data_IF_524933898261
#
_entry.id   IF_524933898261
#
_cell.length_a   1.000
_cell.length_b   1.000
_cell.length_c   1.000
_cell.angle_alpha   90.00
_cell.angle_beta   90.00
_cell.angle_gamma   90.00
#
_symmetry.space_group_name_H-M   'P 1'
#
loop_
_entity.id
_entity.type
_entity.pdbx_description
1 polymer ?
#
# COMPACT_ATOMS: atom_id res chain seq x y z
N UNK A 1 -26.91 -22.51 -8.16
CA UNK A 1 -26.67 -21.57 -9.32
C UNK A 1 -26.57 -20.17 -9.24
N UNK A 2 -25.25 -19.77 -9.45
CA UNK A 2 -25.51 -18.04 -9.11
C UNK A 2 -26.27 -17.14 -10.24
N UNK A 3 -26.26 -16.14 -9.67
CA UNK A 3 -27.07 -15.32 -10.12
C UNK A 3 -26.03 -14.33 -11.23
N UNK A 4 -25.51 -14.29 -12.17
CA UNK A 4 -24.66 -13.77 -13.52
C UNK A 4 -24.71 -12.11 -13.58
N UNK A 5 -26.10 -11.85 -13.17
CA UNK A 5 -26.68 -10.56 -13.41
C UNK A 5 -26.23 -9.66 -12.29
N UNK A 6 -26.41 -10.15 -11.08
CA UNK A 6 -26.16 -9.40 -9.66
C UNK A 6 -27.85 -8.67 -9.57
N UNK A 7 -28.45 -9.37 -10.02
CA UNK A 7 -30.47 -8.83 -10.08
C UNK A 7 -30.77 -8.67 -8.56
N UNK A 8 -31.36 -7.67 -8.36
CA UNK A 8 -31.64 -7.10 -7.26
C UNK A 8 -30.50 -6.11 -6.25
N UNK A 9 -29.31 -6.03 -6.82
CA UNK A 9 -28.07 -6.00 -5.87
C UNK A 9 -27.99 -3.96 -6.89
N UNK A 10 -27.86 -2.94 -6.04
CA UNK A 10 -27.47 -1.93 -6.69
C UNK A 10 -25.77 -0.99 -6.51
N UNK A 11 -25.40 -1.79 -5.73
CA UNK A 11 -24.12 -1.07 -5.36
C UNK A 11 -23.51 -2.49 -5.11
N UNK A 12 -22.03 -2.56 -5.20
CA UNK A 12 -20.64 -3.07 -5.16
C UNK A 12 -19.64 -2.05 -4.47
N UNK A 13 -19.12 -3.29 -3.10
CA UNK A 13 -17.70 -1.88 -2.43
C UNK A 13 -16.83 -3.12 -2.81
N UNK A 14 -15.33 -2.94 -3.20
CA UNK A 14 -14.23 -4.01 -3.58
C UNK A 14 -13.67 -3.04 -2.78
N UNK A 15 -13.00 -3.32 -1.46
CA UNK A 15 -12.08 -3.19 -0.44
C UNK A 15 -10.88 -3.06 -0.63
N UNK A 16 -9.58 -2.98 -0.49
CA UNK A 16 -8.38 -2.92 -0.95
C UNK A 16 -7.23 -3.47 -1.45
N UNK A 17 -8.59 -2.83 -2.98
CA UNK A 17 -8.24 -2.74 -4.27
C UNK A 17 -6.52 -3.04 -4.40
N UNK A 18 -5.61 -1.83 -3.59
CA UNK A 18 -4.09 -1.79 -3.57
C UNK A 18 -3.23 -3.08 -3.28
N UNK A 19 -3.91 -4.09 -2.42
CA UNK A 19 -2.96 -5.27 -2.90
C UNK A 19 -2.70 -6.29 -3.79
N UNK A 20 -3.66 -5.48 -5.27
CA UNK A 20 -3.03 -6.25 -6.48
C UNK A 20 -3.51 -7.90 -6.48
N UNK A 21 -4.56 -8.46 -5.58
CA UNK A 21 -4.48 -9.78 -5.77
C UNK A 21 -5.05 -10.30 -7.07
N UNK A 22 -4.73 -11.36 -7.30
CA UNK A 22 -5.13 -11.89 -8.63
C UNK A 22 -6.38 -12.00 -8.95
N UNK A 23 -7.26 -12.61 -8.16
CA UNK A 23 -8.63 -12.99 -7.82
C UNK A 23 -9.42 -11.47 -7.56
N UNK A 24 -8.68 -10.43 -7.08
CA UNK A 24 -9.15 -9.17 -7.34
C UNK A 24 -9.14 -8.15 -8.53
N UNK A 25 -7.66 -8.46 -9.40
CA UNK A 25 -8.04 -8.11 -10.78
C UNK A 25 -8.77 -8.70 -11.43
N UNK A 26 -8.67 -10.15 -11.22
CA UNK A 26 -9.84 -10.90 -12.37
C UNK A 26 -11.36 -10.19 -11.49
N UNK A 27 -11.89 -10.09 -10.72
CA UNK A 27 -13.13 -9.19 -10.20
C UNK A 27 -13.17 -7.98 -11.13
N UNK A 28 -12.07 -7.59 -11.12
CA UNK A 28 -12.67 -5.46 -11.57
C UNK A 28 -13.05 -5.90 -12.72
N UNK A 29 -12.40 -6.67 -14.06
CA UNK A 29 -12.34 -6.92 -14.86
C UNK A 29 -13.59 -7.48 -15.16
N UNK A 30 -14.28 -8.53 -14.44
CA UNK A 30 -15.63 -8.93 -14.62
C UNK A 30 -16.88 -7.65 -14.63
N UNK A 31 -16.30 -7.10 -13.23
CA UNK A 31 -17.38 -6.05 -13.08
C UNK A 31 -17.68 -5.15 -13.69
N UNK A 32 -16.45 -4.91 -14.66
CA UNK A 32 -16.53 -3.68 -15.46
C UNK A 32 -16.93 -4.52 -16.98
N UNK A 33 -16.72 -5.37 -17.75
CA UNK A 33 -17.47 -5.51 -17.93
C UNK A 33 -19.16 -6.06 -18.12
N UNK A 34 -19.28 -6.08 -16.82
CA UNK A 34 -20.92 -6.67 -16.09
C UNK A 34 -21.43 -5.23 -15.96
N UNK A 35 -20.55 -3.87 -15.75
CA UNK A 35 -21.17 -2.54 -15.91
C UNK A 35 -22.26 -2.33 -17.57
N UNK A 36 -20.70 -2.57 -18.26
CA UNK A 36 -20.89 -2.10 -20.09
C UNK A 36 -21.70 -3.08 -20.34
N UNK A 37 -22.25 -4.52 -20.39
CA UNK A 37 -23.43 -4.76 -20.12
C UNK A 37 -24.63 -4.51 -19.63
N UNK A 38 -24.49 -4.22 -18.69
CA UNK A 38 -26.08 -3.58 -17.98
C UNK A 38 -26.35 -2.24 -18.83
N UNK A 39 -25.33 -1.05 -19.15
CA UNK A 39 -25.62 -0.16 -19.99
C UNK A 39 -25.82 -0.52 -20.91
N UNK A 40 -25.62 -1.69 -22.29
CA UNK A 40 -26.16 -1.42 -23.30
C UNK A 40 -27.56 -2.32 -23.03
N UNK A 41 -27.50 -2.86 -22.13
CA UNK A 41 -28.98 -3.87 -22.23
C UNK A 41 -30.48 -2.61 -21.68
N UNK A 42 -29.69 -1.59 -21.18
CA UNK A 42 -31.13 -0.27 -20.95
C UNK A 42 -30.92 -1.30 -19.09
N UNK A 43 -30.68 -2.26 -18.64
CA UNK A 43 -30.57 -2.81 -17.22
C UNK A 43 -30.94 -1.82 -16.78
N UNK A 44 -31.13 -2.30 -14.88
CA UNK A 44 -30.86 -1.15 -13.32
C UNK A 44 -29.45 -1.15 -13.22
N UNK A 45 -28.73 0.54 -13.57
CA UNK A 45 -27.66 0.79 -13.81
C UNK A 45 -27.18 0.44 -12.09
N UNK A 46 -25.49 -0.43 -11.94
CA UNK A 46 -25.07 -1.02 -10.99
C UNK A 46 -23.66 -0.41 -10.58
N UNK A 47 -23.75 0.38 -9.48
CA UNK A 47 -22.95 1.11 -8.96
C UNK A 47 -21.15 0.39 -8.30
N UNK A 48 -20.57 1.02 -8.72
CA UNK A 48 -19.34 0.19 -8.37
C UNK A 48 -18.57 0.95 -7.72
N UNK A 49 -17.82 0.82 -6.35
CA UNK A 49 -17.48 1.68 -5.43
C UNK A 49 -15.72 0.54 -5.10
N UNK A 50 -14.46 1.25 -5.07
CA UNK A 50 -13.02 1.17 -5.17
C UNK A 50 -12.71 1.89 -3.77
N UNK A 51 -12.55 0.96 -2.64
CA UNK A 51 -11.51 1.28 -1.35
C UNK A 51 -10.23 1.16 -1.60
N UNK A 52 -9.35 1.71 -1.13
CA UNK A 52 -8.08 1.51 -1.68
C UNK A 52 -7.20 2.28 -0.09
N UNK A 53 -6.60 1.87 0.43
CA UNK A 53 -5.17 2.55 2.24
C UNK A 53 -4.73 3.26 0.65
N UNK A 54 -3.94 3.31 -0.24
CA UNK A 54 -2.71 3.98 -1.03
C UNK A 54 -2.96 4.72 -2.32
N UNK A 55 -2.01 5.40 -2.77
CA UNK A 55 -1.77 6.69 -3.20
C UNK A 55 -2.49 6.26 -4.82
N UNK A 56 -1.88 5.42 -5.52
CA UNK A 56 -2.45 4.26 -6.60
C UNK A 56 -3.67 5.20 -7.52
N UNK A 57 -4.39 5.86 -6.95
CA UNK A 57 -6.09 5.55 -7.13
C UNK A 57 -6.45 6.28 -8.65
N UNK A 58 -4.95 7.16 -9.34
CA UNK A 58 -4.72 7.20 -11.03
C UNK A 58 -5.11 6.03 -11.62
N UNK A 59 -4.35 4.76 -11.44
CA UNK A 59 -4.52 3.88 -12.16
C UNK A 59 -5.65 3.21 -12.48
N UNK A 60 -6.58 2.83 -11.34
CA UNK A 60 -8.21 2.75 -11.23
C UNK A 60 -8.58 3.67 -11.95
N UNK A 61 -8.90 4.92 -11.73
CA UNK A 61 -9.96 6.18 -12.37
C UNK A 61 -9.90 5.90 -13.59
N UNK A 62 -8.05 5.95 -14.17
CA UNK A 62 -8.30 5.52 -15.40
C UNK A 62 -8.50 4.23 -16.13
N UNK A 63 -8.48 3.09 -15.38
CA UNK A 63 -8.80 2.06 -15.83
C UNK A 63 -10.61 1.98 -15.92
N UNK A 64 -11.43 2.71 -15.14
CA UNK A 64 -12.76 2.56 -15.10
C UNK A 64 -13.17 4.13 -16.01
N UNK A 65 -12.09 4.33 -17.13
CA UNK A 65 -12.74 5.17 -17.99
C UNK A 65 -12.64 6.79 -16.99
N UNK A 66 -11.32 6.94 -16.51
CA UNK A 66 -11.52 8.40 -15.27
C UNK A 66 -12.34 8.64 -14.92
N UNK A 67 -13.68 7.93 -13.92
CA UNK A 67 -13.91 8.13 -13.03
C UNK A 67 -13.69 8.59 -11.92
N UNK A 68 -14.29 9.56 -11.03
CA UNK A 68 -14.13 10.59 -10.15
C UNK A 68 -13.54 9.92 -8.78
N UNK A 69 -12.36 10.68 -8.37
CA UNK A 69 -11.52 10.01 -7.23
C UNK A 69 -12.05 10.77 -5.98
N UNK A 70 -12.21 10.54 -5.11
CA UNK A 70 -12.74 10.87 -3.81
C UNK A 70 -11.20 10.66 -2.62
N UNK A 71 -11.07 11.61 -2.33
CA UNK A 71 -10.10 11.92 -0.83
C UNK A 71 -10.31 11.68 0.12
N UNK A 72 -10.55 10.55 1.19
CA UNK A 72 -10.75 10.80 2.60
C UNK A 72 -9.89 11.31 3.16
N UNK A 73 -10.02 12.07 4.54
CA UNK A 73 -8.82 12.69 5.44
C UNK A 73 -9.01 12.10 6.69
N UNK A 74 -7.76 11.39 6.95
CA UNK A 74 -7.58 10.09 7.85
C UNK A 74 -7.53 11.12 9.44
N UNK A 75 -7.64 10.72 10.40
CA UNK A 75 -6.42 11.23 11.40
C UNK A 75 -5.48 10.25 11.91
N UNK A 76 -4.24 10.55 11.78
CA UNK A 76 -2.89 9.93 12.44
C UNK A 76 -2.59 10.24 13.22
N UNK A 77 -2.12 9.07 14.29
CA UNK A 77 -1.29 9.09 15.66
C UNK A 77 -0.05 8.81 15.54
N UNK A 78 0.98 10.11 16.11
CA UNK A 78 1.87 9.63 15.99
C UNK A 78 3.03 8.52 16.32
N UNK A 79 3.09 7.89 15.24
CA UNK A 79 4.01 6.54 15.31
C UNK A 79 5.86 6.41 15.47
N UNK A 80 6.15 6.13 16.21
CA UNK A 80 7.16 6.52 16.03
C UNK A 80 8.27 5.30 14.89
N UNK A 81 8.90 5.44 14.56
CA UNK A 81 9.62 4.18 13.80
C UNK A 81 10.79 4.31 14.01
N UNK A 82 11.63 3.03 14.10
CA UNK A 82 13.08 2.12 14.40
C UNK A 82 13.12 1.43 13.46
N UNK A 83 14.58 1.79 13.32
CA UNK A 83 15.09 0.94 11.92
C UNK A 83 15.84 -0.03 12.54
N UNK A 84 16.07 -1.64 11.92
CA UNK A 84 17.23 -2.54 12.40
C UNK A 84 17.89 -2.03 13.62
N UNK A 85 18.73 -1.15 12.96
CA UNK A 85 19.95 -0.41 13.95
C UNK A 85 19.82 0.26 15.05
N UNK A 86 18.30 0.86 15.30
CA UNK A 86 17.68 1.77 16.20
C UNK A 86 17.54 0.76 17.46
N UNK A 87 16.82 -0.36 16.42
CA UNK A 87 16.60 -1.42 17.73
C UNK A 87 17.93 -2.15 18.18
N UNK A 88 19.01 -2.47 17.27
CA UNK A 88 19.86 -3.25 17.85
C UNK A 88 20.55 -2.38 19.01
N UNK A 89 20.90 -1.15 18.51
CA UNK A 89 21.29 -0.87 19.95
C UNK A 89 20.48 -0.18 21.27
N UNK A 90 18.98 -0.09 21.14
CA UNK A 90 17.74 -0.10 21.96
C UNK A 90 17.88 -1.44 22.91
N UNK A 91 18.03 -2.65 22.49
CA UNK A 91 18.19 -3.95 22.55
C UNK A 91 19.66 -4.35 23.52
N UNK A 92 20.90 -3.42 23.16
CA UNK A 92 21.74 -4.19 23.74
C UNK A 92 22.03 -5.62 22.78
N UNK A 93 21.66 -5.63 21.66
CA UNK A 93 21.49 -7.06 21.37
C UNK A 93 23.23 -7.25 20.45
N UNK A 94 23.36 -8.39 21.09
CA UNK A 94 25.12 -9.13 20.31
C UNK A 94 24.81 -10.35 20.22
N UNK A 95 25.09 -10.81 18.59
CA UNK A 95 25.21 -11.57 18.15
C UNK A 95 26.63 -12.72 18.97
N UNK A 96 25.93 -14.00 19.10
CA UNK A 96 26.82 -15.11 19.65
C UNK A 96 27.80 -15.16 18.73
N UNK A 97 29.22 -15.38 19.89
CA UNK A 97 30.72 -15.00 18.83
C UNK A 97 30.68 -16.60 18.07
N UNK A 98 30.19 -17.29 18.36
CA UNK A 98 29.80 -19.03 17.09
C UNK A 98 28.97 -18.96 16.41
N UNK A 99 28.08 -17.41 16.00
CA UNK A 99 27.06 -17.59 15.10
C UNK A 99 27.95 -17.22 13.87
N UNK A 100 27.27 -17.52 12.89
CA UNK A 100 27.79 -17.68 11.20
C UNK A 100 27.83 -16.24 10.69
N UNK A 101 27.35 -15.14 11.46
CA UNK A 101 26.97 -14.52 10.96
C UNK A 101 28.00 -13.46 11.63
N UNK A 102 28.21 -13.65 12.89
CA UNK A 102 29.24 -12.46 13.34
C UNK A 102 30.83 -12.83 12.65
N UNK A 103 30.90 -14.42 12.48
CA UNK A 103 32.62 -15.09 11.85
C UNK A 103 32.49 -14.39 10.52
N UNK A 104 31.29 -14.24 9.33
CA UNK A 104 31.75 -13.62 8.76
C UNK A 104 31.86 -11.76 8.61
N UNK A 105 31.20 -11.18 9.50
CA UNK A 105 31.48 -9.75 10.03
C UNK A 105 32.88 -9.67 10.45
N UNK A 106 33.27 -10.39 11.07
CA UNK A 106 34.71 -10.22 11.59
C UNK A 106 35.69 -10.53 10.79
N UNK A 107 35.48 -11.70 9.60
CA UNK A 107 36.08 -11.70 8.66
C UNK A 107 36.37 -10.60 7.48
N UNK A 108 35.24 -9.31 7.32
CA UNK A 108 35.28 -8.50 6.47
C UNK A 108 35.57 -6.67 7.32
N UNK A 109 35.79 -7.03 8.61
CA UNK A 109 36.25 -6.14 9.71
C UNK A 109 37.66 -5.70 9.88
N UNK A 110 38.60 -6.46 9.63
CA UNK A 110 40.13 -6.77 9.21
C UNK A 110 40.57 -4.87 8.91
N UNK A 111 39.86 -4.70 7.97
CA UNK A 111 40.00 -3.52 6.83
C UNK A 111 39.03 -1.97 7.69
N UNK A 112 39.60 -2.19 9.05
CA UNK A 112 38.90 -0.58 10.04
C UNK A 112 39.67 0.52 9.50
N UNK A 113 39.15 1.16 8.38
CA UNK A 113 38.88 2.81 8.70
C UNK A 113 37.90 3.12 7.78
N UNK A 114 36.74 2.77 8.18
CA UNK A 114 35.17 3.50 7.90
C UNK A 114 34.17 3.12 8.38
N UNK A 115 33.98 3.16 9.68
CA UNK A 115 32.72 3.06 10.71
C UNK A 115 32.41 4.33 11.77
N UNK A 116 33.37 5.49 11.60
CA UNK A 116 33.61 6.37 11.98
C UNK A 116 32.99 8.00 11.20
N UNK A 117 32.87 7.15 9.70
CA UNK A 117 32.54 8.07 8.86
C UNK A 117 30.56 7.98 8.65
N UNK A 118 29.98 6.96 9.04
CA UNK A 118 29.34 6.73 8.89
C UNK A 118 27.75 7.82 9.86
N UNK A 119 28.46 8.04 11.04
CA UNK A 119 28.01 8.98 12.27
C UNK A 119 27.84 10.18 11.77
N UNK A 120 28.83 10.79 10.97
CA UNK A 120 28.66 12.18 11.24
C UNK A 120 27.73 12.32 9.42
N UNK A 121 27.87 11.69 8.67
CA UNK A 121 26.91 11.96 7.74
C UNK A 121 25.50 11.74 7.86
N UNK A 122 24.87 11.58 9.07
CA UNK A 122 23.75 11.04 9.69
C UNK A 122 23.43 12.76 10.04
N UNK A 123 24.43 13.61 10.75
CA UNK A 123 24.08 15.00 10.43
C UNK A 123 23.50 16.20 9.53
N UNK A 124 24.24 15.53 8.14
CA UNK A 124 23.83 16.13 6.95
C UNK A 124 22.84 15.57 6.06
N UNK A 125 22.04 14.67 6.41
CA UNK A 125 20.81 14.04 6.05
C UNK A 125 19.33 13.95 6.87
N UNK A 126 19.37 15.59 7.71
CA UNK A 126 17.97 15.78 8.20
C UNK A 126 17.50 16.35 7.30
N UNK A 127 16.89 15.90 6.16
CA UNK A 127 16.38 16.63 5.15
C UNK A 127 14.82 16.31 5.63
N UNK A 128 13.79 17.54 5.89
CA UNK A 128 12.42 17.32 6.38
C UNK A 128 11.68 16.31 6.28
N UNK A 129 11.47 15.73 7.45
CA UNK A 129 10.30 14.69 7.45
C UNK A 129 9.00 14.75 6.50
N UNK A 130 8.73 14.47 5.58
CA UNK A 130 7.71 14.46 4.66
C UNK A 130 6.10 13.72 5.74
N UNK A 131 5.66 14.66 5.95
CA UNK A 131 4.43 14.31 6.69
C UNK A 131 3.75 12.91 5.31
N UNK A 132 3.69 11.90 6.33
CA UNK A 132 3.03 10.83 5.91
C UNK A 132 1.58 9.98 6.49
N UNK A 133 0.81 11.09 6.42
CA UNK A 133 -0.64 12.05 7.69
C UNK A 133 -1.69 11.43 6.32
N UNK A 134 -1.50 11.60 5.54
CA UNK A 134 -2.62 11.62 4.47
C UNK A 134 -2.52 9.83 3.89
N UNK A 135 -3.46 9.63 3.32
CA UNK A 135 -3.82 8.15 2.70
C UNK A 135 -4.31 7.32 2.87
N UNK A 136 -5.95 7.41 3.40
CA UNK A 136 -6.92 6.14 3.52
C UNK A 136 -7.90 6.98 2.87
N UNK A 137 -8.10 5.81 1.22
CA UNK A 137 -8.82 6.43 0.30
C UNK A 137 -10.34 5.18 1.08
N UNK A 138 -11.48 6.37 1.29
CA UNK A 138 -12.67 5.46 0.66
C UNK A 138 -12.76 6.23 -0.54
N UNK A 139 -13.04 5.59 -1.78
CA UNK A 139 -13.60 5.95 -3.21
C UNK A 139 -15.10 5.62 -2.88
N UNK A 140 -15.80 6.79 -2.69
CA UNK A 140 -17.55 6.53 -3.34
C UNK A 140 -17.39 7.19 -5.09
N UNK A 141 -17.98 5.84 -6.09
CA UNK A 141 -18.58 6.60 -6.68
C UNK A 141 -19.66 5.84 -6.99
N UNK A 142 -20.80 7.03 -7.67
CA UNK A 142 -22.20 7.15 -8.35
C UNK A 142 -21.85 6.91 -10.00
N UNK A 143 -21.96 5.70 -10.30
CA UNK A 143 -22.21 5.35 -11.75
C UNK A 143 -23.64 5.92 -11.87
#
# INVERSE_FOLDING_TARGET
>A
MGDRNLTGITHVIVDEVHERSLLGDFLLIVLKSLIEKKYAYGLPQLKVILMSATVDSSLFSRYFGNCPVLVATGRTHPVTTHFLEDIYESINYHLASDSPAYLRHQACVFDKVRYVSFVLMRSLMQAPEKDMSHLLWLVFLTL
#
